data_IF_035473214502
#
_entry.id   IF_035473214502
#
_cell.length_a   1.000
_cell.length_b   1.000
_cell.length_c   1.000
_cell.angle_alpha   90.00
_cell.angle_beta   90.00
_cell.angle_gamma   90.00
#
_symmetry.space_group_name_H-M   'P 1'
#
loop_
_entity.id
_entity.type
_entity.pdbx_description
1 polymer ?
#
# COMPACT_ATOMS: atom_id res chain seq x y z
N UNK A 1 -56.23 -4.38 -0.93
CA UNK A 1 -54.87 -5.09 -0.97
C UNK A 1 -53.79 -4.99 -2.43
N UNK A 2 -54.39 -3.96 -3.24
CA UNK A 2 -53.11 -3.73 -4.66
C UNK A 2 -52.08 -2.26 -3.70
N UNK A 3 -52.27 -1.47 -2.65
CA UNK A 3 -51.87 -0.93 -2.67
C UNK A 3 -50.32 -1.10 -1.80
N UNK A 4 -50.53 -2.27 -1.23
CA UNK A 4 -49.46 -2.55 -0.40
C UNK A 4 -48.31 -2.89 -1.33
N UNK A 5 -48.85 -3.98 -1.94
CA UNK A 5 -47.40 -4.52 -3.39
C UNK A 5 -46.63 -3.39 -4.10
N UNK A 6 -47.18 -2.13 -4.24
CA UNK A 6 -47.36 -1.25 -5.18
C UNK A 6 -45.39 -0.52 -4.32
N UNK A 7 -45.93 -0.12 -2.99
CA UNK A 7 -44.35 0.33 -2.33
C UNK A 7 -43.26 -0.95 -2.08
N UNK A 8 -43.42 -2.31 -2.50
CA UNK A 8 -42.48 -3.03 -2.12
C UNK A 8 -41.99 -3.14 -3.78
N UNK A 9 -42.27 -2.99 -4.39
CA UNK A 9 -41.96 -3.09 -6.02
C UNK A 9 -41.03 -1.58 -6.21
N UNK A 10 -41.45 -0.92 -5.87
CA UNK A 10 -40.57 0.42 -5.67
C UNK A 10 -39.05 0.44 -4.97
N UNK A 11 -39.27 0.04 -3.48
CA UNK A 11 -38.10 -0.15 -2.95
C UNK A 11 -36.99 -1.25 -3.55
N UNK A 12 -37.21 -2.20 -4.59
CA UNK A 12 -36.36 -3.11 -4.90
C UNK A 12 -35.15 -2.71 -5.98
N UNK A 13 -35.84 -1.84 -7.10
CA UNK A 13 -35.39 -1.10 -8.05
C UNK A 13 -33.90 -0.06 -7.45
N UNK A 14 -34.18 0.23 -6.12
CA UNK A 14 -33.37 1.43 -6.18
C UNK A 14 -31.63 0.71 -5.88
N UNK A 15 -31.34 -0.53 -5.64
CA UNK A 15 -29.65 -0.78 -5.61
C UNK A 15 -29.12 -0.92 -6.20
N UNK A 16 -28.54 0.33 -6.05
CA UNK A 16 -27.77 0.81 -7.16
C UNK A 16 -26.43 -0.37 -6.53
N UNK A 17 -25.73 -1.09 -7.19
CA UNK A 17 -24.95 -1.57 -7.09
C UNK A 17 -23.99 -0.98 -6.34
N UNK A 18 -23.38 -1.35 -5.15
CA UNK A 18 -22.08 -0.76 -4.38
C UNK A 18 -21.07 -1.20 -5.54
N UNK A 19 -20.38 0.34 -5.66
CA UNK A 19 -19.31 0.23 -5.89
C UNK A 19 -18.25 -0.36 -5.28
N UNK A 20 -17.70 -1.19 -5.31
CA UNK A 20 -16.26 -1.88 -4.63
C UNK A 20 -15.44 -0.90 -4.22
N UNK A 21 -15.05 0.04 -3.41
CA UNK A 21 -13.82 0.80 -3.02
C UNK A 21 -12.48 0.08 -3.21
N UNK A 22 -11.68 0.67 -3.74
CA UNK A 22 -9.99 0.07 -3.37
C UNK A 22 -10.03 0.64 -1.77
N UNK A 23 -8.91 -0.42 -1.11
CA UNK A 23 -9.04 -0.91 0.47
C UNK A 23 -8.38 0.38 1.19
N UNK A 24 -7.78 1.31 0.34
CA UNK A 24 -6.89 3.06 0.98
C UNK A 24 -8.49 3.82 1.10
N UNK A 25 -9.57 3.46 0.43
CA UNK A 25 -10.41 4.50 1.11
C UNK A 25 -11.41 3.54 1.86
N UNK A 26 -11.42 2.37 2.05
CA UNK A 26 -12.29 2.30 3.64
C UNK A 26 -11.66 2.02 4.94
N UNK A 27 -12.29 3.14 5.28
CA UNK A 27 -11.72 2.96 6.88
C UNK A 27 -12.04 1.67 7.74
N UNK A 28 -12.52 0.75 7.52
CA UNK A 28 -12.58 -0.36 8.26
C UNK A 28 -11.52 -1.29 7.69
N UNK A 29 -11.24 -0.78 6.37
CA UNK A 29 -9.38 -1.91 6.22
C UNK A 29 -8.94 -1.20 6.36
N UNK A 30 -7.85 -1.75 7.42
CA UNK A 30 -6.38 -0.97 8.20
C UNK A 30 -5.63 -2.29 7.79
N UNK A 31 -5.40 -3.37 8.08
CA UNK A 31 -4.48 -4.52 7.51
C UNK A 31 -5.09 -5.54 6.62
N UNK A 32 -3.78 -5.59 5.78
CA UNK A 32 -4.36 -7.14 5.06
C UNK A 32 -2.48 -8.29 4.96
N UNK A 33 -3.10 -9.51 5.35
CA UNK A 33 -1.86 -10.19 5.57
C UNK A 33 -0.84 -10.20 6.69
N UNK A 34 -0.99 -8.89 7.10
CA UNK A 34 -0.44 -9.20 8.73
C UNK A 34 0.04 -10.34 9.56
N UNK A 35 1.30 -9.97 10.20
CA UNK A 35 1.37 -10.72 11.55
C UNK A 35 0.52 -10.11 12.72
N UNK A 36 0.41 -10.68 13.33
CA UNK A 36 -0.46 -10.72 15.12
C UNK A 36 0.78 -9.30 15.26
N UNK A 37 0.63 -8.33 15.98
CA UNK A 37 1.32 -7.64 16.61
C UNK A 37 1.82 -8.33 18.14
N UNK A 38 3.63 -8.53 18.10
CA UNK A 38 3.90 -9.14 19.12
C UNK A 38 5.12 -8.62 19.64
N UNK A 39 5.82 -8.74 20.80
CA UNK A 39 7.21 -8.22 21.34
C UNK A 39 7.92 -8.89 20.05
N UNK A 40 8.88 -7.63 20.37
CA UNK A 40 10.31 -7.94 18.72
C UNK A 40 11.08 -9.46 19.68
N UNK A 41 11.41 -9.77 18.25
CA UNK A 41 11.45 -11.27 18.49
C UNK A 41 13.03 -11.13 18.53
N UNK A 42 13.89 -9.90 18.35
CA UNK A 42 15.20 -9.64 19.07
C UNK A 42 15.42 -8.86 20.35
N UNK A 43 15.91 -9.99 21.50
CA UNK A 43 16.78 -9.41 22.57
C UNK A 43 18.33 -9.30 22.25
N UNK A 44 18.83 -8.55 21.80
CA UNK A 44 20.30 -8.36 21.33
C UNK A 44 20.78 -6.91 21.96
N UNK A 45 20.84 -6.45 23.05
CA UNK A 45 21.90 -5.46 23.81
C UNK A 45 23.50 -6.12 22.94
N UNK A 46 24.20 -5.46 22.48
CA UNK A 46 25.88 -5.46 22.22
C UNK A 46 26.06 -6.88 21.31
N UNK A 47 26.62 -7.08 20.34
CA UNK A 47 27.67 -8.10 19.53
C UNK A 47 26.75 -8.82 18.44
N UNK A 48 26.25 -8.17 17.49
CA UNK A 48 25.59 -8.57 16.27
C UNK A 48 27.13 -9.65 15.87
N UNK A 49 27.22 -10.83 16.02
CA UNK A 49 27.66 -11.49 15.33
C UNK A 49 27.24 -12.16 14.01
N UNK A 50 27.62 -11.28 12.94
CA UNK A 50 27.61 -11.15 11.83
C UNK A 50 26.99 -12.77 10.98
N UNK A 51 28.04 -13.61 11.78
CA UNK A 51 28.35 -15.09 10.91
C UNK A 51 27.43 -15.72 11.04
N UNK A 52 25.75 -15.58 12.35
CA UNK A 52 25.19 -16.64 12.82
C UNK A 52 23.15 -15.74 12.59
N UNK A 53 23.51 -14.58 11.76
CA UNK A 53 21.89 -13.64 12.12
C UNK A 53 20.87 -14.42 11.08
N UNK A 54 19.83 -14.80 10.93
CA UNK A 54 18.84 -14.88 10.08
C UNK A 54 17.91 -14.03 10.14
N UNK A 55 19.00 -13.00 9.89
CA UNK A 55 18.20 -11.54 9.47
C UNK A 55 19.47 -10.66 8.55
N UNK A 56 18.51 -10.33 7.64
CA UNK A 56 18.99 -9.74 6.20
C UNK A 56 18.63 -8.03 6.56
N UNK A 57 19.59 -7.30 6.28
CA UNK A 57 19.12 -5.73 6.26
C UNK A 57 19.63 -5.63 4.68
N UNK A 58 17.85 -5.01 4.94
CA UNK A 58 17.70 -3.99 3.19
C UNK A 58 17.61 -2.70 2.72
N UNK A 59 18.23 -2.31 3.76
CA UNK A 59 18.94 -0.56 3.84
C UNK A 59 19.51 -0.70 2.68
N UNK A 60 19.53 0.43 1.75
CA UNK A 60 20.52 0.62 0.61
C UNK A 60 19.25 1.52 -0.21
N UNK A 61 20.42 1.30 -1.77
CA UNK A 61 19.72 1.83 -2.90
C UNK A 61 18.56 1.29 -3.23
N UNK A 62 17.12 2.06 -3.54
CA UNK A 62 16.15 1.06 -4.21
C UNK A 62 15.55 1.87 -5.20
N UNK A 63 15.53 1.32 -6.49
CA UNK A 63 14.44 1.94 -7.73
C UNK A 63 13.43 2.26 -7.22
N UNK A 64 12.85 3.60 -7.52
CA UNK A 64 11.69 4.33 -7.31
C UNK A 64 11.33 5.13 -8.17
N UNK A 65 9.70 5.43 -8.32
CA UNK A 65 9.23 6.14 -9.20
C UNK A 65 7.91 7.07 -8.83
N UNK A 66 7.72 8.22 -8.88
CA UNK A 66 6.80 8.77 -8.41
C UNK A 66 5.46 9.04 -9.75
N UNK A 67 4.48 9.18 -8.78
CA UNK A 67 3.59 8.76 -10.06
C UNK A 67 1.99 9.72 -9.35
N UNK A 68 1.73 10.64 -10.01
CA UNK A 68 0.53 11.90 -9.85
C UNK A 68 -0.87 11.22 -9.52
N UNK A 69 -1.02 9.54 -9.97
CA UNK A 69 -2.24 9.11 -9.36
C UNK A 69 -2.00 7.23 -9.58
N UNK A 70 -2.76 6.92 -8.45
CA UNK A 70 -2.62 5.37 -8.36
C UNK A 70 -2.68 4.63 -9.57
N UNK A 71 -4.18 5.41 -10.18
CA UNK A 71 -4.27 4.48 -11.85
C UNK A 71 -2.60 4.08 -12.44
N UNK A 72 -2.45 5.60 -12.43
CA UNK A 72 -1.21 5.67 -13.44
C UNK A 72 -0.26 4.30 -13.36
N UNK A 73 0.36 4.03 -12.05
CA UNK A 73 1.16 3.22 -11.18
C UNK A 73 0.60 1.65 -11.83
N UNK A 74 -0.84 1.93 -11.59
CA UNK A 74 -1.63 0.12 -12.24
C UNK A 74 -1.18 -0.22 -13.68
N UNK A 75 -1.28 0.67 -14.60
CA UNK A 75 -0.32 0.75 -15.84
C UNK A 75 0.40 0.16 -16.22
N UNK A 76 1.82 0.44 -15.78
CA UNK A 76 3.18 -0.04 -15.75
C UNK A 76 3.12 -1.52 -15.51
N UNK A 77 2.59 -2.06 -14.40
CA UNK A 77 2.47 -3.53 -13.64
C UNK A 77 4.19 -3.54 -13.21
N UNK A 78 4.49 -2.98 -12.34
CA UNK A 78 6.02 -3.33 -11.67
C UNK A 78 6.04 -4.56 -10.71
N UNK A 79 4.97 -5.00 -10.25
CA UNK A 79 5.04 -6.03 -9.67
C UNK A 79 5.68 -7.50 -10.39
N UNK A 80 5.76 -7.29 -11.83
CA UNK A 80 6.08 -8.41 -12.88
C UNK A 80 7.33 -8.83 -12.56
N UNK A 81 8.07 -10.06 -12.58
CA UNK A 81 9.48 -10.29 -12.63
C UNK A 81 9.89 -10.15 -13.87
N UNK A 82 9.33 -9.71 -14.76
CA UNK A 82 9.98 -9.42 -16.17
C UNK A 82 10.28 -8.01 -16.51
N UNK A 83 9.56 -6.88 -15.34
CA UNK A 83 9.82 -5.43 -15.31
C UNK A 83 11.03 -4.66 -15.91
N UNK A 84 11.19 -3.85 -16.47
CA UNK A 84 12.12 -3.29 -16.94
C UNK A 84 11.58 -1.73 -16.39
N UNK A 85 13.24 -1.46 -14.52
CA UNK A 85 13.20 -0.57 -13.92
C UNK A 85 14.06 0.11 -14.55
N UNK A 86 14.70 0.39 -15.04
CA UNK A 86 15.94 0.85 -15.81
C UNK A 86 15.82 1.97 -16.21
N UNK A 87 14.65 2.81 -16.23
CA UNK A 87 14.39 4.03 -16.29
C UNK A 87 13.98 4.94 -15.35
N UNK A 88 13.80 3.74 -13.74
CA UNK A 88 13.44 4.04 -12.62
C UNK A 88 14.88 5.42 -12.03
N UNK A 89 14.37 6.27 -10.89
CA UNK A 89 15.48 6.74 -10.13
C UNK A 89 16.03 6.07 -8.92
N UNK A 90 16.88 5.83 -8.45
CA UNK A 90 17.69 5.58 -7.14
C UNK A 90 17.22 6.11 -6.14
N UNK A 91 16.61 5.64 -4.82
CA UNK A 91 16.44 6.82 -3.48
C UNK A 91 16.89 5.78 -2.67
N UNK A 92 17.75 6.35 -1.35
CA UNK A 92 18.38 5.30 0.13
C UNK A 92 16.95 4.88 0.78
N UNK A 93 16.79 4.41 1.26
CA UNK A 93 15.99 3.90 2.32
C UNK A 93 17.41 3.45 3.71
N UNK A 94 16.42 3.47 4.76
CA UNK A 94 15.14 4.39 4.86
C UNK A 94 15.19 6.32 4.74
N UNK A 95 14.27 6.42 4.39
CA UNK A 95 14.45 8.45 3.85
C UNK A 95 13.09 8.50 3.72
N UNK A 96 12.66 10.04 3.41
CA UNK A 96 11.43 10.65 3.35
C UNK A 96 11.73 10.84 2.08
N UNK A 97 10.74 11.09 0.99
CA UNK A 97 10.90 10.88 -0.59
C UNK A 97 10.45 12.20 -0.91
N UNK A 98 10.04 13.37 -0.33
CA UNK A 98 9.67 14.84 -0.21
C UNK A 98 11.54 15.17 -0.12
N UNK A 99 12.18 14.65 0.60
CA UNK A 99 13.34 15.44 0.79
C UNK A 99 14.80 14.78 -0.14
N UNK A 100 14.42 13.89 -0.78
CA UNK A 100 15.10 13.13 -1.74
C UNK A 100 14.47 14.02 -3.25
N UNK A 101 14.15 15.13 -3.10
CA UNK A 101 13.60 15.38 -4.65
C UNK A 101 12.25 15.10 -5.39
N UNK A 102 11.41 14.32 -4.96
CA UNK A 102 10.82 13.49 -5.49
C UNK A 102 9.00 14.67 -5.28
N UNK A 103 9.10 15.41 -4.50
CA UNK A 103 7.79 16.24 -3.99
C UNK A 103 8.22 17.06 -3.00
N UNK A 104 7.35 18.29 -2.96
CA UNK A 104 7.26 19.39 -2.05
C UNK A 104 7.08 18.95 -0.60
N UNK A 105 7.81 19.06 0.65
CA UNK A 105 7.16 19.31 1.97
C UNK A 105 5.62 20.09 2.07
N UNK A 106 4.66 19.54 2.43
CA UNK A 106 3.85 20.74 2.61
C UNK A 106 3.59 20.40 4.43
N UNK A 107 3.60 22.13 5.32
CA UNK A 107 3.09 22.43 6.45
C UNK A 107 2.44 23.03 6.38
N UNK A 108 1.21 22.69 7.03
CA UNK A 108 -0.44 23.51 7.23
C UNK A 108 -0.68 23.46 8.35
#
# INVERSE_FOLDING_TARGET
YAWIRAVDLLGRALRCPSRKLPEWEDIQATCRGQIKPHVPLSIAEGSVDETRCQRLLLNGSWRFRLFDSPTSATSDSPERVDFDDSTWDEVRVPSHWQLTGHATPIYT
#
